data_IF_272617434846
#
_entry.id   IF_272617434846
#
_cell.length_a   1.000
_cell.length_b   1.000
_cell.length_c   1.000
_cell.angle_alpha   90.00
_cell.angle_beta   90.00
_cell.angle_gamma   90.00
#
_symmetry.space_group_name_H-M   'P 1'
#
loop_
_entity.id
_entity.type
_entity.pdbx_description
1 polymer ?
#
# COMPACT_ATOMS: atom_id res chain seq x y z
N UNK A 1 -4.80 21.29 -16.83
CA UNK A 1 -3.59 21.99 -15.73
C UNK A 1 -4.12 21.10 -14.51
N UNK A 2 -5.17 21.08 -13.98
CA UNK A 2 -5.32 20.17 -12.38
C UNK A 2 -5.34 19.02 -12.19
N UNK A 3 -5.64 18.29 -13.21
CA UNK A 3 -5.31 16.59 -13.38
C UNK A 3 -3.72 16.16 -13.50
N UNK A 4 -3.16 17.00 -14.51
CA UNK A 4 -1.54 16.84 -14.64
C UNK A 4 -0.93 17.11 -13.15
N UNK A 5 -1.37 18.04 -12.06
CA UNK A 5 -0.95 18.52 -10.53
C UNK A 5 -1.38 16.75 -10.33
N UNK A 6 -2.71 16.59 -10.20
CA UNK A 6 -3.23 15.54 -9.58
C UNK A 6 -2.45 13.96 -9.41
N UNK A 7 -1.88 13.98 -10.73
CA UNK A 7 -0.78 12.77 -11.50
C UNK A 7 0.72 12.99 -11.27
N UNK A 8 1.08 14.33 -10.80
CA UNK A 8 2.28 14.64 -10.36
C UNK A 8 2.11 14.26 -8.84
N UNK A 9 1.48 15.08 -8.46
CA UNK A 9 0.92 14.39 -6.40
C UNK A 9 1.08 12.88 -6.37
N UNK A 10 0.41 12.11 -7.25
CA UNK A 10 0.12 10.70 -7.28
C UNK A 10 1.90 10.25 -7.33
N UNK A 11 2.67 10.77 -8.38
CA UNK A 11 3.40 9.90 -8.65
C UNK A 11 4.60 10.09 -7.72
N UNK A 12 4.39 11.41 -7.31
CA UNK A 12 6.05 12.00 -6.22
C UNK A 12 5.33 11.42 -4.79
N UNK A 13 3.85 10.94 -4.43
CA UNK A 13 3.88 9.88 -3.55
C UNK A 13 4.22 8.81 -3.53
N UNK A 14 4.18 7.80 -4.82
CA UNK A 14 4.87 6.79 -5.30
C UNK A 14 6.60 6.87 -5.05
N UNK A 15 6.86 7.76 -5.83
CA UNK A 15 7.75 7.79 -5.48
C UNK A 15 8.49 7.65 -4.23
N UNK A 16 7.98 8.58 -3.05
CA UNK A 16 8.15 8.92 -1.74
C UNK A 16 7.72 7.40 -0.93
N UNK A 17 7.24 6.90 -1.02
CA UNK A 17 6.59 5.56 -0.96
C UNK A 17 7.94 4.43 -0.92
N UNK A 18 8.18 4.33 -2.35
CA UNK A 18 9.21 3.58 -2.55
C UNK A 18 11.15 3.84 -1.99
N UNK A 19 11.30 4.99 -2.09
CA UNK A 19 12.73 5.90 -1.21
C UNK A 19 12.23 5.28 0.32
N UNK A 20 11.29 5.67 1.06
CA UNK A 20 11.09 5.60 2.05
C UNK A 20 11.20 3.88 2.66
N UNK A 21 10.49 3.30 1.39
CA UNK A 21 10.57 1.67 1.84
C UNK A 21 12.25 1.39 1.76
N UNK A 22 12.97 2.05 0.75
CA UNK A 22 14.65 1.68 1.12
C UNK A 22 15.20 2.17 2.46
N UNK A 23 14.50 3.99 2.32
CA UNK A 23 15.28 4.44 3.93
C UNK A 23 15.07 3.69 5.25
N UNK A 24 13.70 3.33 5.34
CA UNK A 24 12.99 3.21 6.63
C UNK A 24 13.30 1.45 6.40
N UNK A 25 13.80 0.57 7.39
CA UNK A 25 12.93 -0.62 7.56
C UNK A 25 12.52 -0.79 8.95
N UNK A 26 11.57 -1.56 9.02
CA UNK A 26 10.76 -2.36 10.25
C UNK A 26 9.91 -1.52 10.78
N UNK A 27 9.94 -1.31 12.19
CA UNK A 27 8.61 -0.72 12.80
C UNK A 27 8.61 1.09 12.41
N UNK A 28 9.55 1.31 12.45
CA UNK A 28 9.62 3.25 11.58
C UNK A 28 8.93 3.47 10.34
N UNK A 29 9.00 2.67 9.75
CA UNK A 29 8.32 2.35 8.42
C UNK A 29 6.92 1.95 8.22
N UNK A 30 6.75 1.13 8.88
CA UNK A 30 5.38 0.74 9.13
C UNK A 30 4.40 1.82 10.04
N UNK A 31 4.93 3.24 10.84
CA UNK A 31 4.56 4.30 11.80
C UNK A 31 4.33 5.15 10.67
N UNK A 32 5.15 5.00 9.76
CA UNK A 32 5.00 6.12 8.44
C UNK A 32 3.92 6.14 7.58
N UNK A 33 3.96 5.06 6.85
CA UNK A 33 2.76 4.27 6.39
C UNK A 33 1.23 4.59 7.18
N UNK A 34 1.27 4.44 8.25
CA UNK A 34 0.46 4.93 8.67
C UNK A 34 -0.02 6.09 9.46
N UNK A 35 0.38 6.92 9.26
CA UNK A 35 0.14 8.37 9.45
C UNK A 35 -0.54 8.50 8.10
N UNK A 36 0.57 7.94 7.10
CA UNK A 36 -0.03 8.60 5.39
C UNK A 36 -1.57 8.07 5.41
N UNK A 37 -2.01 6.82 5.49
CA UNK A 37 -3.31 6.48 5.37
C UNK A 37 -4.45 7.41 6.19
N UNK A 38 -3.75 7.78 7.55
CA UNK A 38 -4.77 8.40 8.10
C UNK A 38 -4.89 9.64 8.12
N UNK A 39 -3.87 10.72 7.02
CA UNK A 39 -3.78 11.37 5.94
C UNK A 39 -4.38 11.19 5.16
N UNK A 40 -4.50 10.33 4.45
CA UNK A 40 -5.88 10.38 3.26
C UNK A 40 -6.96 9.68 3.57
N UNK A 41 -7.17 9.36 4.65
CA UNK A 41 -8.50 9.27 4.77
C UNK A 41 -9.35 10.51 5.62
N UNK A 42 -8.69 11.28 6.28
CA UNK A 42 -8.83 12.64 6.93
C UNK A 42 -9.37 13.01 5.27
N UNK A 43 -8.19 13.12 4.35
CA UNK A 43 -8.71 14.21 3.20
C UNK A 43 -9.83 13.20 1.85
N UNK A 44 -10.11 12.19 2.23
CA UNK A 44 -11.22 12.02 1.94
C UNK A 44 -12.49 12.28 2.25
N UNK A 45 -12.56 12.15 4.39
CA UNK A 45 -13.40 12.72 4.67
C UNK A 45 -13.89 14.44 4.31
N UNK A 46 -12.74 15.12 3.96
CA UNK A 46 -13.27 16.71 3.72
C UNK A 46 -13.24 16.52 1.90
N UNK A 47 -13.39 16.03 1.52
CA UNK A 47 -13.71 15.95 0.59
C UNK A 47 -15.43 15.10 -0.04
N UNK A 48 -15.51 14.16 0.59
CA UNK A 48 -17.04 13.36 1.04
C UNK A 48 -17.97 15.00 1.79
N UNK A 49 -17.40 15.78 2.53
CA UNK A 49 -18.11 16.84 2.90
C UNK A 49 -18.39 17.96 2.43
N UNK A 50 -17.04 18.25 1.47
CA UNK A 50 -17.57 19.25 0.69
C UNK A 50 -18.21 18.75 -0.94
N UNK A 51 -17.92 17.41 -1.31
CA UNK A 51 -19.11 17.19 -1.94
C UNK A 51 -20.40 16.95 -1.91
N UNK A 52 -20.64 17.28 -0.55
CA UNK A 52 -22.15 17.16 -0.10
C UNK A 52 -22.53 18.45 -0.35
N UNK A 53 -21.71 19.03 0.44
CA UNK A 53 -22.47 20.81 0.99
C UNK A 53 -21.88 21.39 -0.22
N UNK A 54 -21.56 20.96 -1.37
CA UNK A 54 -21.36 22.11 -2.62
C UNK A 54 -22.06 20.92 -3.83
N UNK A 55 -23.37 20.45 -4.06
CA UNK A 55 -23.68 19.71 -5.12
C UNK A 55 -23.18 19.87 -6.66
N UNK A 56 -23.23 21.32 -6.87
CA UNK A 56 -23.14 21.71 -8.13
C UNK A 56 -22.14 22.03 -8.69
N UNK A 57 -20.64 21.61 -7.57
CA UNK A 57 -19.40 21.79 -8.06
C UNK A 57 -19.48 21.04 -9.15
N UNK A 58 -18.47 22.08 -10.22
CA UNK A 58 -17.85 21.62 -11.18
C UNK A 58 -16.31 20.87 -10.98
N UNK A 59 -16.80 19.67 -11.80
CA UNK A 59 -15.67 18.29 -11.76
C UNK A 59 -15.12 17.62 -10.57
N UNK A 60 -17.00 17.57 -9.61
CA UNK A 60 -17.34 16.61 -8.42
C UNK A 60 -16.94 15.18 -8.69
N UNK A 61 -17.54 14.46 -9.47
CA UNK A 61 -16.39 13.06 -10.01
C UNK A 61 -15.67 12.85 -9.93
N UNK A 62 -14.78 13.76 -10.22
CA UNK A 62 -13.24 13.91 -10.38
C UNK A 62 -12.46 14.29 -9.39
N UNK A 63 -12.97 14.83 -8.15
CA UNK A 63 -12.07 14.94 -7.04
C UNK A 63 -12.61 13.80 -5.67
N UNK A 64 -14.11 13.06 -6.10
CA UNK A 64 -14.33 11.78 -5.52
C UNK A 64 -13.50 10.53 -6.04
N UNK A 65 -13.62 10.60 -7.12
CA UNK A 65 -12.51 9.23 -7.66
C UNK A 65 -11.08 9.77 -7.27
N UNK A 66 -10.73 10.71 -7.43
CA UNK A 66 -8.93 11.19 -7.22
C UNK A 66 -8.87 10.63 -5.77
N UNK A 67 -9.66 10.94 -4.85
CA UNK A 67 -9.34 10.81 -3.13
C UNK A 67 -9.19 9.69 -2.98
N UNK A 68 -10.39 8.82 -3.53
CA UNK A 68 -10.67 7.29 -3.79
C UNK A 68 -9.65 6.57 -3.62
N UNK A 69 -8.65 7.07 -5.25
CA UNK A 69 -8.01 6.78 -5.41
C UNK A 69 -6.64 6.53 -4.24
N UNK A 70 -6.34 7.72 -4.10
CA UNK A 70 -5.36 7.90 -2.79
C UNK A 70 -5.55 7.41 -1.87
N UNK A 71 -6.73 6.52 -1.14
CA UNK A 71 -6.92 5.86 -0.01
C UNK A 71 -6.79 4.45 -0.60
N UNK A 72 -7.33 3.84 -1.51
CA UNK A 72 -7.33 3.01 -2.02
C UNK A 72 -5.56 2.45 -1.83
N UNK A 73 -5.25 3.03 -2.86
CA UNK A 73 -3.57 3.01 -2.36
C UNK A 73 -2.49 3.24 -1.52
N UNK A 74 -2.89 3.83 -0.45
CA UNK A 74 -2.43 4.15 1.04
C UNK A 74 -2.74 3.05 1.45
N UNK A 75 -4.03 2.50 1.88
CA UNK A 75 -4.37 1.56 2.35
C UNK A 75 -4.20 0.08 1.84
N UNK A 76 -3.44 -0.28 0.17
CA UNK A 76 -3.00 -1.07 0.00
C UNK A 76 -1.62 -1.28 0.58
N UNK A 77 -0.87 -0.06 0.08
CA UNK A 77 1.16 -0.34 0.87
C UNK A 77 0.83 -0.62 1.96
N UNK A 78 0.00 -0.05 2.81
CA UNK A 78 -0.38 -0.18 4.56
C UNK A 78 -0.37 -1.57 4.38
N UNK A 79 -1.43 -2.68 3.72
CA UNK A 79 -1.96 -4.04 3.80
C UNK A 79 -0.53 -4.88 3.74
N UNK A 80 0.07 -4.39 2.30
CA UNK A 80 1.21 -5.34 2.03
C UNK A 80 2.62 -4.84 2.91
N UNK A 81 2.78 -3.71 3.63
CA UNK A 81 3.65 -3.24 4.68
C UNK A 81 3.41 -4.61 5.91
N UNK A 82 2.04 -4.35 6.36
CA UNK A 82 1.44 -5.33 7.26
C UNK A 82 2.37 -7.17 6.77
N UNK A 83 2.03 -7.46 5.79
CA UNK A 83 2.07 -8.54 5.56
C UNK A 83 3.31 -8.79 5.67
N UNK A 84 4.40 -8.12 5.02
CA UNK A 84 5.67 -8.08 5.23
C UNK A 84 5.98 -8.38 6.34
N UNK A 85 5.65 -7.63 7.46
CA UNK A 85 6.14 -7.51 9.11
C UNK A 85 5.26 -8.55 9.98
N UNK A 86 4.32 -8.96 9.39
CA UNK A 86 3.54 -10.21 10.28
C UNK A 86 3.60 -11.27 9.33
N UNK A 87 3.83 -11.60 8.55
CA UNK A 87 4.16 -12.99 7.69
C UNK A 87 5.13 -13.30 8.07
N UNK A 88 6.49 -13.08 8.23
CA UNK A 88 7.64 -13.68 8.96
C UNK A 88 7.39 -13.83 10.22
N UNK A 89 6.98 -13.23 11.05
CA UNK A 89 6.88 -13.47 12.29
C UNK A 89 5.41 -14.45 12.67
N UNK A 90 4.67 -14.64 12.11
CA UNK A 90 3.62 -15.78 11.91
C UNK A 90 4.56 -17.05 11.68
N UNK A 91 5.36 -16.92 10.56
CA UNK A 91 5.89 -17.92 10.49
C UNK A 91 6.68 -18.80 11.20
N UNK A 92 7.63 -17.96 11.63
CA UNK A 92 8.59 -18.37 13.05
C UNK A 92 8.05 -18.66 14.01
N UNK A 93 6.95 -18.09 14.28
CA UNK A 93 5.66 -18.68 15.38
C UNK A 93 5.67 -20.68 15.64
N UNK A 94 4.88 -20.62 13.97
CA UNK A 94 4.77 -22.05 13.80
C UNK A 94 5.59 -22.75 13.22
N UNK A 95 6.85 -22.53 12.94
CA UNK A 95 8.18 -23.09 13.03
C UNK A 95 8.69 -23.74 14.23
N UNK A 96 8.87 -22.78 15.29
CA UNK A 96 9.35 -23.07 17.02
C UNK A 96 7.99 -23.98 17.42
N UNK A 97 6.57 -23.65 16.94
CA UNK A 97 5.97 -24.68 17.69
C UNK A 97 5.76 -26.18 16.83
N UNK A 98 6.18 -26.40 15.53
CA UNK A 98 6.37 -27.42 14.69
C UNK A 98 7.80 -28.22 15.12
N UNK A 99 8.55 -27.46 15.65
CA UNK A 99 9.89 -28.18 16.07
C UNK A 99 9.70 -28.46 17.55
N UNK A 100 8.81 -28.27 18.73
CA UNK A 100 8.49 -28.14 19.49
C UNK A 100 7.63 -29.65 19.67
N UNK A 101 6.40 -29.90 18.66
CA UNK A 101 5.80 -31.13 18.42
C UNK A 101 6.91 -32.19 17.70
N UNK A 102 8.32 -32.14 17.82
CA UNK A 102 8.76 -33.13 17.28
C UNK A 102 9.14 -33.39 15.62
N UNK A 103 8.67 -32.03 14.58
CA UNK A 103 8.83 -32.29 13.24
C UNK A 103 9.70 -31.48 12.63
N UNK A 104 10.84 -32.45 12.41
CA UNK A 104 12.12 -32.48 11.74
C UNK A 104 12.06 -31.31 10.61
N UNK A 105 12.94 -30.28 10.16
CA UNK A 105 12.53 -29.22 9.14
C UNK A 105 13.41 -29.81 8.24
N UNK A 106 13.35 -29.94 6.76
CA UNK A 106 14.16 -30.37 5.97
C UNK A 106 15.53 -29.53 5.80
N UNK A 107 16.53 -29.71 5.51
CA UNK A 107 17.80 -28.91 4.77
C UNK A 107 17.57 -27.78 3.93
N UNK A 108 18.14 -26.59 4.04
CA UNK A 108 17.76 -25.70 3.42
C UNK A 108 16.14 -24.86 3.34
N UNK A 109 15.42 -25.60 4.58
CA UNK A 109 14.09 -24.59 4.65
C UNK A 109 14.14 -23.14 4.80
N UNK A 110 14.81 -22.73 5.61
CA UNK A 110 14.58 -21.06 5.82
C UNK A 110 15.05 -20.72 4.45
N UNK A 111 16.39 -20.82 3.75
CA UNK A 111 16.40 -20.33 2.31
C UNK A 111 15.19 -20.23 1.30
N UNK A 112 14.80 -22.12 1.29
CA UNK A 112 13.08 -22.24 0.39
C UNK A 112 11.91 -21.46 0.57
N UNK A 113 11.89 -20.57 2.08
CA UNK A 113 10.90 -20.37 2.41
C UNK A 113 11.06 -18.48 2.13
N UNK A 114 12.41 -17.83 2.45
CA UNK A 114 12.37 -16.79 2.12
C UNK A 114 12.58 -16.48 0.65
N UNK A 115 12.89 -17.28 -0.24
CA UNK A 115 12.97 -17.17 -1.64
C UNK A 115 11.52 -17.10 -2.34
N UNK A 116 10.34 -17.95 -1.34
CA UNK A 116 9.08 -17.86 -2.06
C UNK A 116 8.36 -16.54 -1.13
N UNK A 117 8.96 -16.13 -0.52
CA UNK A 117 8.66 -15.18 0.65
C UNK A 117 8.49 -13.85 -0.56
N UNK A 118 10.04 -13.67 -0.88
CA UNK A 118 10.71 -12.67 -1.60
C UNK A 118 9.78 -12.30 -2.82
N UNK A 119 9.73 -13.84 -3.46
CA UNK A 119 8.69 -13.47 -4.58
C UNK A 119 7.27 -13.02 -4.68
N UNK A 120 6.53 -13.41 -3.60
CA UNK A 120 5.14 -13.23 -3.35
C UNK A 120 5.33 -11.69 -3.08
N UNK A 121 6.07 -11.33 -2.05
CA UNK A 121 6.09 -9.80 -1.81
C UNK A 121 6.59 -8.55 -3.45
N UNK A 122 7.33 -9.18 -4.25
CA UNK A 122 7.65 -8.57 -5.16
C UNK A 122 6.46 -9.19 -5.99
N UNK A 123 5.77 -9.40 -6.35
CA UNK A 123 4.70 -9.92 -6.95
C UNK A 123 3.49 -9.14 -6.76
N UNK A 124 3.01 -9.23 -5.85
CA UNK A 124 2.28 -7.97 -4.65
C UNK A 124 2.44 -6.60 -5.41
N UNK A 125 3.75 -6.33 -4.94
CA UNK A 125 4.23 -4.76 -5.03
C UNK A 125 4.41 -4.69 -7.01
N UNK A 126 4.51 -5.20 -7.36
CA UNK A 126 3.55 -5.12 -9.02
C UNK A 126 2.32 -5.02 -9.10
N UNK A 127 1.45 -5.78 -8.79
CA UNK A 127 0.31 -5.71 -9.26
C UNK A 127 -0.52 -4.13 -8.69
N UNK A 128 0.23 -4.05 -7.66
CA UNK A 128 -0.35 -2.98 -6.95
C UNK A 128 0.05 -1.87 -7.56
N UNK A 129 1.65 -1.83 -8.18
CA UNK A 129 1.89 -0.65 -9.26
C UNK A 129 0.82 -0.62 -10.74
N UNK A 130 0.64 -1.98 -11.49
CA UNK A 130 0.21 -1.68 -12.64
C UNK A 130 -1.72 -1.44 -12.24
N UNK A 131 -2.04 -1.99 -10.73
CA UNK A 131 -3.41 -1.66 -10.89
C UNK A 131 -3.46 0.19 -10.44
N UNK A 132 -2.20 0.70 -9.94
CA UNK A 132 -2.10 2.22 -9.69
C UNK A 132 -2.53 3.05 -11.26
N UNK A 133 -1.23 2.42 -12.25
CA UNK A 133 -1.46 2.74 -13.35
C UNK A 133 -2.75 2.93 -14.01
N UNK A 134 -3.35 1.82 -13.80
CA UNK A 134 -4.80 2.12 -14.20
C UNK A 134 -5.76 2.86 -13.80
N UNK A 135 -5.49 2.86 -12.56
CA UNK A 135 -6.67 4.31 -11.73
C UNK A 135 -6.15 5.51 -12.43
N UNK A 136 -4.95 5.87 -12.54
CA UNK A 136 -4.54 7.08 -13.11
C UNK A 136 -4.89 7.21 -14.79
N UNK A 137 -5.01 6.13 -15.32
CA UNK A 137 -5.22 6.19 -16.88
C UNK A 137 -7.14 6.30 -16.80
N UNK A 138 -7.56 6.08 -15.67
CA UNK A 138 -9.11 5.71 -15.71
C UNK A 138 -9.42 7.55 -15.39
N UNK A 139 -8.30 7.72 -14.41
CA UNK A 139 -9.07 9.06 -14.50
C UNK A 139 -8.55 10.35 -15.04
N UNK A 140 -7.41 10.10 -15.93
CA UNK A 140 -7.36 11.08 -17.35
C UNK A 140 -8.22 10.88 -18.21
N UNK A 141 -9.39 10.07 -19.21
CA UNK A 141 -9.95 9.88 -19.51
C UNK A 141 -11.35 9.79 -19.22
N UNK A 142 -11.39 10.12 -17.96
CA UNK A 142 -13.02 10.89 -17.52
C UNK A 142 -12.73 12.24 -17.54
#
# INVERSE_FOLDING_TARGET
MRIILLIILFFIHYFLSIKTYKKYQGKKLLLLYLKWTVGACILAVLTSVMVNCFPTMDNRELYIMSTGTIVIISLSNLMILVLTTVFPYTFSLMKKQALKNGVQMPENYDEKINKKQTWLFNYLKIMQLVMCAVAILAIMFL
#
